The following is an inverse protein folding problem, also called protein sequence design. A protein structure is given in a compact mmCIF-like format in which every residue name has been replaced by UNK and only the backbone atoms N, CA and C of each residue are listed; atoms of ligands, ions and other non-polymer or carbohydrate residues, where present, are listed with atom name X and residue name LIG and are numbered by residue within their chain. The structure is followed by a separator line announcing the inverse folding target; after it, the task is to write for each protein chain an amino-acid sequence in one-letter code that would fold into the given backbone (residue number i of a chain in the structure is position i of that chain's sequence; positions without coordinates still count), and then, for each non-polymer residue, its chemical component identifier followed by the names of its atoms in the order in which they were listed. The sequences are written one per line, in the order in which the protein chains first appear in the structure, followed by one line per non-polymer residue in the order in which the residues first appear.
data_IF_885133793101
#
_entry.id   IF_885133793101
#
_cell.length_a   1.000
_cell.length_b   1.000
_cell.length_c   1.000
_cell.angle_alpha   90.00
_cell.angle_beta   90.00
_cell.angle_gamma   90.00
#
_symmetry.space_group_name_H-M   'P 1'
#
loop_
_entity.id
_entity.type
_entity.pdbx_description
1 polymer ?
#
# COMPACT_ATOMS: atom_id res chain seq x y z
N UNK A 1 -28.44 -4.93 -17.60
CA UNK A 1 -28.38 -3.97 -16.43
C UNK A 1 -26.91 -3.61 -16.82
N UNK A 2 -27.22 -2.37 -16.85
CA UNK A 2 -26.14 -1.45 -16.86
C UNK A 2 -24.89 -1.90 -16.00
N UNK A 3 -23.64 -1.85 -16.56
CA UNK A 3 -22.62 -2.09 -15.27
C UNK A 3 -22.11 -1.03 -14.14
N UNK A 4 -22.10 -1.44 -13.38
CA UNK A 4 -22.18 -0.68 -11.85
C UNK A 4 -20.14 -0.01 -12.32
N UNK A 5 -20.35 1.23 -11.68
CA UNK A 5 -18.89 2.11 -11.50
C UNK A 5 -18.88 1.45 -10.39
N UNK A 6 -17.32 1.60 -10.64
CA UNK A 6 -16.59 1.17 -9.43
C UNK A 6 -16.84 2.32 -8.03
N UNK A 7 -16.77 1.55 -6.94
CA UNK A 7 -17.09 2.50 -5.84
C UNK A 7 -15.73 3.62 -5.70
N UNK A 8 -16.23 4.66 -5.57
CA UNK A 8 -15.55 6.24 -5.59
C UNK A 8 -14.72 5.88 -4.47
N UNK A 9 -13.46 6.54 -4.41
CA UNK A 9 -12.63 6.71 -3.77
C UNK A 9 -12.36 8.87 -3.40
N UNK A 10 -13.07 9.13 -2.53
CA UNK A 10 -13.23 10.15 -2.12
C UNK A 10 -12.00 10.63 -1.01
N UNK A 11 -11.07 11.62 -1.62
CA UNK A 11 -10.11 12.03 -0.40
C UNK A 11 -9.89 13.48 -0.63
N UNK A 12 -10.52 14.47 0.63
CA UNK A 12 -10.48 15.65 1.04
C UNK A 12 -9.90 15.75 2.49
N UNK A 13 -8.83 16.74 2.48
CA UNK A 13 -8.03 17.65 1.74
C UNK A 13 -7.06 16.30 0.72
N UNK A 14 -6.58 16.35 -0.44
CA UNK A 14 -6.01 15.40 -1.30
C UNK A 14 -4.39 15.37 -0.72
N UNK A 15 -4.52 15.24 0.63
CA UNK A 15 -2.84 14.82 1.12
C UNK A 15 -3.50 13.35 1.74
N UNK A 16 -2.34 12.07 1.54
CA UNK A 16 -2.54 11.10 2.52
C UNK A 16 -0.80 10.80 2.26
N UNK A 17 -0.54 9.77 3.37
CA UNK A 17 0.74 9.49 3.03
C UNK A 17 0.61 8.22 2.29
N UNK A 18 1.74 7.78 2.13
CA UNK A 18 2.38 6.44 1.00
C UNK A 18 2.21 5.25 2.41
N UNK A 19 1.94 4.27 1.99
CA UNK A 19 2.23 2.52 2.20
C UNK A 19 3.32 2.84 2.95
N UNK A 20 4.07 3.10 4.00
CA UNK A 20 5.41 3.15 4.05
C UNK A 20 5.48 2.70 6.06
N UNK A 21 6.90 2.99 6.79
CA UNK A 21 7.25 2.24 8.06
C UNK A 21 6.49 3.57 8.87
N UNK A 22 6.35 4.96 8.44
CA UNK A 22 5.51 5.64 9.86
C UNK A 22 4.02 5.36 9.44
N UNK A 23 3.46 4.31 9.00
CA UNK A 23 1.97 4.03 9.02
C UNK A 23 2.00 2.14 9.48
N UNK A 24 2.78 1.81 10.84
CA UNK A 24 3.25 0.26 10.71
C UNK A 24 2.48 0.10 12.06
N UNK A 25 2.15 1.24 13.14
CA UNK A 25 2.11 0.98 14.25
C UNK A 25 0.56 1.64 14.54
N UNK A 26 -0.38 0.99 15.51
CA UNK A 26 -1.16 1.67 16.42
C UNK A 26 -0.92 3.17 16.30
N UNK A 27 -0.02 3.54 16.55
CA UNK A 27 0.24 5.33 16.95
C UNK A 27 0.69 5.74 15.78
N UNK A 28 0.88 5.42 15.15
CA UNK A 28 1.51 5.85 13.54
C UNK A 28 -0.09 6.27 13.26
N UNK A 29 -1.07 5.33 12.60
CA UNK A 29 -2.12 5.39 12.56
C UNK A 29 -3.20 6.42 13.26
N UNK A 30 -2.75 5.81 14.05
CA UNK A 30 -3.71 7.49 14.86
C UNK A 30 -3.12 8.77 14.91
N UNK A 31 -2.12 9.15 14.47
CA UNK A 31 -1.55 10.57 14.29
C UNK A 31 -2.08 10.95 12.92
N UNK A 32 -1.99 10.09 11.80
CA UNK A 32 -1.97 10.00 10.43
C UNK A 32 -3.88 10.03 10.22
N UNK A 33 -4.49 9.66 11.10
CA UNK A 33 -6.43 9.83 11.06
C UNK A 33 -6.25 10.89 11.93
N UNK A 34 -5.97 11.41 13.25
CA UNK A 34 -6.02 12.75 13.82
C UNK A 34 -5.43 14.10 12.79
N UNK A 35 -4.42 13.99 12.27
CA UNK A 35 -4.04 14.77 11.32
C UNK A 35 -5.51 15.81 10.45
N UNK A 36 -5.70 16.82 10.39
CA UNK A 36 -6.57 17.45 9.99
C UNK A 36 -6.04 18.18 8.58
N UNK A 37 -4.57 17.55 7.81
CA UNK A 37 -4.34 17.89 6.98
C UNK A 37 -4.05 16.58 6.06
N UNK A 38 -4.92 15.45 6.37
CA UNK A 38 -4.86 14.56 5.59
C UNK A 38 -6.32 13.83 5.33
N UNK A 39 -6.71 13.54 4.43
CA UNK A 39 -8.11 13.15 3.36
C UNK A 39 -8.29 11.82 3.61
N UNK A 40 -6.99 10.77 3.44
CA UNK A 40 -6.98 9.66 3.96
C UNK A 40 -5.61 9.25 4.66
N UNK A 41 -5.76 7.87 5.24
CA UNK A 41 -4.42 7.34 5.52
C UNK A 41 -4.46 5.60 5.21
N UNK A 42 -3.20 5.57 4.31
CA UNK A 42 -2.66 4.30 3.59
C UNK A 42 -2.41 3.49 5.03
N UNK A 43 -2.22 2.09 5.21
CA UNK A 43 -1.86 1.52 5.97
C UNK A 43 -0.33 0.82 5.48
N UNK A 44 0.59 0.85 6.34
CA UNK A 44 1.75 0.11 5.29
C UNK A 44 1.75 -1.35 5.20
N UNK A 45 2.02 -1.77 3.82
CA UNK A 45 0.97 -2.75 2.86
C UNK A 45 1.64 -3.82 3.92
N UNK A 46 0.70 -5.03 4.21
CA UNK A 46 0.53 -5.95 4.93
C UNK A 46 0.19 -7.72 4.28
N UNK A 47 0.55 -8.93 4.48
CA UNK A 47 0.38 -9.75 3.90
C UNK A 47 -0.32 -10.49 5.15
N UNK A 48 -1.40 -11.50 4.52
CA UNK A 48 -2.38 -12.76 5.60
C UNK A 48 -1.30 -13.00 6.42
N UNK A 49 -0.11 -13.81 6.30
CA UNK A 49 0.71 -14.69 6.80
C UNK A 49 1.82 -13.62 7.38
N UNK A 50 2.00 -12.65 7.14
CA UNK A 50 3.16 -11.72 7.51
C UNK A 50 4.18 -11.85 6.64
N UNK A 51 5.47 -10.65 7.05
CA UNK A 51 6.71 -10.79 6.69
C UNK A 51 7.68 -10.91 7.58
N UNK A 52 8.40 -11.55 7.42
CA UNK A 52 9.82 -11.94 8.46
C UNK A 52 10.52 -10.50 8.37
N UNK A 53 10.52 -9.65 9.01
CA UNK A 53 10.85 -8.47 9.24
C UNK A 53 12.36 -8.56 10.01
N UNK A 54 13.14 -8.13 9.73
CA UNK A 54 14.58 -8.30 10.02
C UNK A 54 14.98 -6.92 10.26
N UNK A 55 15.63 -6.46 11.24
CA UNK A 55 16.22 -5.06 11.67
C UNK A 55 17.24 -4.71 11.14
N UNK A 56 18.04 -6.02 10.79
CA UNK A 56 19.46 -5.87 10.73
C UNK A 56 19.39 -6.32 9.27
N UNK A 57 18.80 -5.98 8.61
CA UNK A 57 18.36 -6.03 7.06
C UNK A 57 17.56 -4.51 6.41
N UNK A 58 16.18 -4.72 7.52
CA UNK A 58 15.03 -4.06 6.74
C UNK A 58 15.24 -2.65 7.20
N UNK A 59 15.97 -1.81 6.48
CA UNK A 59 16.53 -0.43 7.10
C UNK A 59 16.32 0.76 6.06
N UNK A 60 16.67 1.53 5.89
CA UNK A 60 16.36 2.68 5.57
C UNK A 60 17.50 4.13 5.44
N UNK A 61 17.65 4.95 4.51
CA UNK A 61 18.80 5.93 4.68
C UNK A 61 17.90 7.04 3.94
N UNK A 62 18.69 8.78 4.37
CA UNK A 62 18.28 9.56 4.16
C UNK A 62 19.51 10.17 3.55
N UNK A 63 19.14 10.78 2.35
CA UNK A 63 20.67 11.26 1.80
C UNK A 63 20.60 12.37 0.62
N UNK A 64 21.34 13.32 0.50
CA UNK A 64 21.08 14.27 -0.83
C UNK A 64 21.24 14.12 -1.90
N UNK A 65 20.51 13.85 -2.70
CA UNK A 65 20.57 13.41 -3.91
C UNK A 65 21.46 14.42 -4.85
N UNK A 66 21.91 15.29 -4.57
CA UNK A 66 22.77 16.42 -5.61
C UNK A 66 23.95 16.22 -4.95
N UNK A 67 24.33 15.74 -3.74
CA UNK A 67 25.64 15.37 -3.22
C UNK A 67 26.10 14.32 -3.07
N UNK A 68 24.88 13.37 -3.05
CA UNK A 68 25.33 11.93 -2.97
C UNK A 68 25.27 11.57 -1.46
N UNK A 69 25.44 12.53 -0.29
CA UNK A 69 26.03 12.37 1.01
C UNK A 69 24.89 12.04 1.84
N UNK A 70 25.17 11.22 2.71
CA UNK A 70 23.83 10.24 3.65
C UNK A 70 24.13 11.55 4.57
N UNK A 71 22.49 11.52 5.17
CA UNK A 71 22.63 12.42 6.49
C UNK A 71 21.97 12.02 7.52
N UNK A 72 21.23 10.87 7.19
CA UNK A 72 20.98 9.42 8.45
C UNK A 72 20.63 8.28 8.00
N UNK A 73 21.00 7.02 8.61
CA UNK A 73 20.62 5.81 8.64
C UNK A 73 19.80 5.30 9.59
N UNK A 74 18.75 3.95 9.54
CA UNK A 74 18.23 3.83 10.89
C UNK A 74 17.99 2.15 10.30
N UNK A 75 17.68 1.27 11.48
CA UNK A 75 16.51 0.66 11.52
C UNK A 75 15.13 0.86 12.03
N UNK A 76 14.41 0.07 11.21
CA UNK A 76 12.74 0.51 11.41
C UNK A 76 12.07 0.57 12.77
N UNK A 77 12.64 -0.18 13.61
CA UNK A 77 11.92 -0.32 15.03
C UNK A 77 12.36 0.10 15.92
N UNK A 78 13.61 0.51 16.38
CA UNK A 78 14.16 1.02 17.97
C UNK A 78 14.71 2.54 17.90
N UNK A 79 14.60 3.14 17.03
CA UNK A 79 14.63 4.96 17.08
C UNK A 79 14.31 5.24 15.77
N UNK A 80 13.43 5.51 15.30
CA UNK A 80 13.23 7.26 14.33
C UNK A 80 14.35 7.61 14.69
N UNK A 81 15.73 8.54 13.91
CA UNK A 81 16.27 9.06 14.24
C UNK A 81 15.72 10.55 13.63
N UNK A 82 15.72 11.86 15.14
CA UNK A 82 15.75 12.74 13.99
C UNK A 82 16.63 13.47 13.69
N UNK A 83 16.21 13.74 12.64
CA UNK A 83 17.96 14.28 11.66
C UNK A 83 18.58 15.25 12.85
N UNK A 84 19.48 14.85 13.03
CA UNK A 84 20.81 15.20 13.95
C UNK A 84 22.13 15.61 13.19
N UNK A 85 21.41 16.03 11.50
CA UNK A 85 22.85 17.28 11.20
C UNK A 85 21.75 18.42 10.75
N UNK A 86 22.27 19.12 10.59
CA UNK A 86 22.27 20.63 9.36
C UNK A 86 22.44 20.45 7.95
N UNK A 87 22.24 19.09 7.97
CA UNK A 87 22.02 18.86 6.10
C UNK A 87 20.80 18.36 5.63
N UNK A 88 20.47 18.99 4.49
CA UNK A 88 18.89 18.97 4.22
C UNK A 88 18.76 17.47 3.09
N UNK A 89 17.96 16.46 3.77
CA UNK A 89 18.32 15.15 3.04
C UNK A 89 16.49 15.67 2.08
N UNK A 90 16.84 15.49 0.83
CA UNK A 90 15.65 15.44 -0.04
C UNK A 90 15.34 14.21 -0.80
N UNK A 91 16.18 12.96 -0.24
CA UNK A 91 15.98 11.60 -1.03
C UNK A 91 16.18 10.76 -0.01
N UNK A 92 15.48 9.58 -0.27
CA UNK A 92 16.22 8.12 0.36
C UNK A 92 16.09 6.83 -0.54
N UNK A 93 16.71 5.81 0.12
CA UNK A 93 16.73 4.40 -0.18
C UNK A 93 16.37 3.81 0.86
N UNK A 94 15.84 2.67 0.63
CA UNK A 94 15.45 1.69 1.39
C UNK A 94 15.18 -0.10 0.66
N UNK A 95 15.27 -1.10 2.12
CA UNK A 95 15.35 -2.39 1.76
C UNK A 95 14.17 -2.62 3.30
N UNK A 96 13.22 -1.86 3.44
CA UNK A 96 12.13 -2.14 4.11
C UNK A 96 11.57 -3.35 4.01
N UNK A 97 11.21 -4.04 3.05
CA UNK A 97 10.51 -5.16 2.95
C UNK A 97 8.97 -4.44 3.07
N UNK A 98 7.98 -5.62 3.94
CA UNK A 98 6.48 -5.97 4.16
C UNK A 98 6.76 -5.36 5.32
N UNK A 99 5.10 -5.06 5.90
CA UNK A 99 4.81 -5.00 7.24
C UNK A 99 4.88 -6.12 8.34
N UNK A 100 5.72 -5.74 9.56
CA UNK A 100 6.08 -7.46 10.04
C UNK A 100 4.28 -7.44 11.16
N UNK A 101 3.66 -6.28 11.06
CA UNK A 101 1.59 -6.92 11.32
C UNK A 101 1.44 -7.76 10.18
N UNK A 102 0.39 -8.57 10.24
CA UNK A 102 -0.21 -9.17 9.74
C UNK A 102 -1.49 -7.69 9.40
N UNK A 103 -1.98 -8.40 8.06
CA UNK A 103 -3.48 -7.85 7.73
C UNK A 103 -4.50 -7.98 8.98
N UNK A 104 -4.28 -8.74 9.83
CA UNK A 104 -5.76 -8.90 11.16
C UNK A 104 -5.29 -7.68 11.92
N UNK A 105 -4.20 -7.61 11.97
CA UNK A 105 -3.34 -6.53 13.79
C UNK A 105 -3.94 -5.34 12.79
N UNK A 106 -3.61 -4.90 11.33
CA UNK A 106 -3.93 -3.45 10.61
C UNK A 106 -5.60 -3.33 11.02
N UNK A 107 -6.47 -4.23 10.76
CA UNK A 107 -7.67 -4.24 10.85
C UNK A 107 -8.27 -3.95 12.18
N UNK A 108 -7.74 -4.95 13.31
CA UNK A 108 -7.90 -4.63 14.95
C UNK A 108 -7.52 -3.04 15.17
N UNK A 109 -6.29 -1.96 14.50
CA UNK A 109 -5.80 -0.95 15.03
C UNK A 109 -7.16 0.14 14.27
N UNK A 110 -7.97 -0.10 13.33
CA UNK A 110 -8.22 0.57 12.75
C UNK A 110 -9.80 0.75 13.25
N UNK A 111 -9.89 -0.77 14.06
CA UNK A 111 -11.19 -0.41 14.87
C UNK A 111 -10.84 -0.14 16.41
N UNK A 112 -9.97 -0.16 17.08
CA UNK A 112 -9.19 1.02 17.73
C UNK A 112 -9.67 2.16 17.65
N UNK A 113 -8.84 2.70 16.71
CA UNK A 113 -8.98 3.85 16.40
C UNK A 113 -10.38 4.51 16.22
N UNK A 114 -11.47 3.81 15.37
CA UNK A 114 -12.51 3.67 15.11
C UNK A 114 -13.16 4.21 16.84
N UNK A 115 -13.14 3.55 17.56
CA UNK A 115 -13.93 3.46 18.74
C UNK A 115 -13.19 4.45 19.84
N UNK A 116 -12.07 5.00 19.58
CA UNK A 116 -11.51 6.02 20.24
C UNK A 116 -12.08 7.42 20.40
N UNK A 117 -12.39 7.94 21.60
CA UNK A 117 -13.43 8.98 21.53
C UNK A 117 -12.60 10.22 21.55
N UNK A 118 -10.94 10.36 22.05
CA UNK A 118 -9.77 11.13 21.69
C UNK A 118 -9.78 11.61 20.62
N UNK A 119 -9.46 10.84 19.68
CA UNK A 119 -9.08 10.46 18.17
C UNK A 119 -10.41 11.37 17.41
N UNK A 120 -9.86 12.72 17.06
CA UNK A 120 -10.59 13.50 16.34
C UNK A 120 -11.25 12.25 14.72
N UNK A 121 -12.45 12.35 14.45
CA UNK A 121 -13.64 11.95 13.61
C UNK A 121 -13.49 12.97 11.96
N UNK A 122 -12.58 12.93 11.19
CA UNK A 122 -13.10 13.64 10.13
C UNK A 122 -14.13 12.48 9.23
N UNK A 123 -15.24 13.17 9.48
CA UNK A 123 -16.11 12.56 8.21
C UNK A 123 -15.69 12.13 6.69
N UNK A 124 -16.02 10.81 6.43
CA UNK A 124 -15.40 10.77 5.36
C UNK A 124 -13.87 10.07 5.18
N UNK A 125 -13.51 10.53 5.74
CA UNK A 125 -12.00 10.33 5.98
C UNK A 125 -11.71 8.42 6.00
N UNK A 126 -11.21 8.05 5.31
CA UNK A 126 -10.91 6.91 4.47
C UNK A 126 -9.51 6.12 4.89
N UNK A 127 -9.74 4.81 5.43
CA UNK A 127 -8.28 3.72 5.47
C UNK A 127 -8.20 3.19 4.23
N UNK A 128 -6.94 3.24 3.88
CA UNK A 128 -6.92 2.39 2.40
C UNK A 128 -5.97 1.03 3.12
N UNK A 129 -6.45 0.40 2.94
CA UNK A 129 -5.32 -0.98 3.36
C UNK A 129 -4.64 -1.47 1.91
N UNK A 130 -3.35 -0.89 2.54
CA UNK A 130 -2.31 -1.76 1.91
C UNK A 130 -2.26 -2.91 1.65
N UNK A 131 -1.97 -3.88 0.96
CA UNK A 131 -1.73 -5.36 0.99
C UNK A 131 -1.01 -5.85 -0.40
N UNK A 132 -0.25 -7.20 0.07
CA UNK A 132 0.39 -7.80 -1.22
C UNK A 132 0.30 -9.25 -0.63
N UNK A 133 0.98 -10.32 -1.92
CA UNK A 133 0.75 -11.62 -2.00
C UNK A 133 0.94 -12.30 -3.10
N UNK A 134 -0.01 -13.51 -3.27
CA UNK A 134 -0.74 -14.15 -4.28
C UNK A 134 -1.68 -13.96 -4.95
N UNK A 135 -1.90 -13.73 -6.02
CA UNK A 135 -3.05 -13.14 -6.72
C UNK A 135 -4.52 -13.63 -5.73
N UNK A 136 -4.33 -15.29 -5.32
CA UNK A 136 -5.63 -15.60 -3.76
C UNK A 136 -5.46 -15.20 -2.67
N UNK A 137 -4.27 -14.44 -2.33
CA UNK A 137 -3.98 -14.03 -1.18
C UNK A 137 -4.57 -13.02 -1.07
N UNK A 138 -4.12 -11.66 -2.04
CA UNK A 138 -5.17 -10.41 -2.14
C UNK A 138 -6.42 -10.29 -2.47
N UNK A 139 -6.76 -11.64 -3.46
CA UNK A 139 -8.48 -11.70 -3.36
C UNK A 139 -9.03 -12.15 -1.77
N UNK A 140 -8.25 -12.53 -1.30
CA UNK A 140 -8.90 -13.25 -0.02
C UNK A 140 -8.74 -11.65 1.23
N UNK A 141 -7.46 -10.88 1.01
CA UNK A 141 -7.27 -10.07 1.87
C UNK A 141 -8.63 -8.60 1.18
N UNK A 142 -8.88 -8.30 -0.14
CA UNK A 142 -10.06 -7.62 -0.22
C UNK A 142 -11.25 -8.17 0.58
N UNK A 143 -11.38 -9.54 0.39
CA UNK A 143 -12.76 -10.26 1.29
C UNK A 143 -12.79 -9.87 2.56
N UNK A 144 -11.81 -10.05 3.44
CA UNK A 144 -11.01 -9.60 4.85
C UNK A 144 -11.75 -8.42 5.31
N UNK A 145 -11.22 -7.44 4.44
CA UNK A 145 -11.42 -5.42 4.69
C UNK A 145 -13.18 -5.22 4.42
N UNK A 146 -13.25 -5.74 3.02
CA UNK A 146 -14.79 -5.58 2.90
C UNK A 146 -15.63 -6.42 3.86
N UNK A 147 -15.89 -7.76 4.87
CA UNK A 147 -16.07 -8.14 6.01
C UNK A 147 -16.03 -7.53 7.65
N UNK A 148 -15.05 -6.38 7.05
CA UNK A 148 -14.80 -5.83 8.35
C UNK A 148 -15.73 -4.34 8.02
N UNK A 149 -15.66 -3.63 7.11
CA UNK A 149 -16.46 -2.58 6.98
C UNK A 149 -18.03 -3.16 6.88
N UNK A 150 -18.79 -4.71 6.60
CA UNK A 150 -19.86 -5.01 6.98
C UNK A 150 -20.16 -5.18 8.41
N UNK A 151 -19.26 -5.50 9.00
CA UNK A 151 -19.29 -5.59 10.62
C UNK A 151 -19.31 -4.44 11.22
N UNK A 152 -18.57 -3.28 10.37
CA UNK A 152 -18.68 -2.19 11.19
C UNK A 152 -20.44 -1.60 11.08
N UNK A 153 -20.80 -1.74 9.79
CA UNK A 153 -22.53 -1.57 9.30
C UNK A 153 -22.99 -2.19 10.15
N UNK A 154 -22.73 -3.19 10.28
CA UNK A 154 -23.66 -4.27 11.63
C UNK A 154 -23.80 -3.75 12.76
N UNK A 155 -22.67 -3.22 13.35
CA UNK A 155 -22.81 -2.47 14.89
C UNK A 155 -23.05 -1.32 14.99
N UNK A 156 -23.98 -0.93 14.01
CA UNK A 156 -24.27 0.79 13.73
C UNK A 156 -23.21 2.00 14.47
N UNK A 157 -21.84 1.14 13.76
CA UNK A 157 -20.64 2.13 14.06
C UNK A 157 -19.99 2.39 13.02
N UNK A 158 -19.66 2.84 12.07
CA UNK A 158 -19.26 2.25 10.50
C UNK A 158 -17.91 2.10 10.33
N UNK A 159 -17.62 3.01 11.73
CA UNK A 159 -16.00 3.72 11.48
C UNK A 159 -15.88 4.66 9.96
N UNK A 160 -14.54 5.03 10.33
CA UNK A 160 -13.86 4.69 8.81
C UNK A 160 -14.64 4.27 7.62
N UNK A 161 -14.69 4.57 6.38
CA UNK A 161 -14.84 4.06 5.22
C UNK A 161 -13.42 3.02 4.89
N UNK A 162 -13.29 2.17 3.86
CA UNK A 162 -12.29 1.30 3.83
C UNK A 162 -11.95 1.24 2.55
N UNK A 163 -11.01 1.40 1.77
CA UNK A 163 -10.55 0.68 0.26
C UNK A 163 -9.37 0.10 0.68
N UNK A 164 -8.85 -0.61 -0.22
CA UNK A 164 -7.63 -1.71 -0.63
C UNK A 164 -6.61 -1.11 -1.42
N UNK A 165 -5.57 -0.80 -1.39
CA UNK A 165 -4.70 -1.05 -2.14
C UNK A 165 -3.97 -2.55 -2.50
N UNK A 166 -3.97 -2.66 -4.02
CA UNK A 166 -2.97 -3.82 -4.07
C UNK A 166 -1.33 -3.05 -4.42
N UNK A 167 -0.65 -3.26 -3.67
CA UNK A 167 1.14 -3.25 -3.61
C UNK A 167 1.30 -4.04 -4.88
N UNK A 168 1.57 -3.76 -6.00
CA UNK A 168 1.79 -4.54 -6.96
C UNK A 168 3.24 -4.53 -7.66
N UNK A 169 4.34 -3.45 -7.16
CA UNK A 169 5.19 -2.64 -7.26
C UNK A 169 6.77 -3.62 -6.91
N UNK A 170 6.24 -4.16 -5.76
CA UNK A 170 7.38 -4.82 -5.26
C UNK A 170 7.57 -6.54 -5.66
N UNK A 171 8.97 -7.33 -5.86
CA UNK A 171 8.65 -8.57 -6.26
C UNK A 171 7.96 -9.38 -5.36
N UNK A 172 6.51 -9.87 -5.53
CA UNK A 172 6.31 -11.08 -4.24
C UNK A 172 6.70 -11.94 -4.59
N UNK A 173 7.25 -12.66 -5.30
CA UNK A 173 8.27 -14.22 -5.69
C UNK A 173 9.75 -13.97 -6.10
N UNK A 174 10.39 -13.97 -4.89
CA UNK A 174 11.58 -14.35 -5.30
C UNK A 174 12.32 -14.58 -6.72
N UNK A 175 13.02 -13.73 -7.37
CA UNK A 175 13.57 -13.85 -9.04
C UNK A 175 12.17 -13.65 -10.01
N UNK A 176 11.14 -12.94 -9.45
CA UNK A 176 10.09 -12.55 -10.30
C UNK A 176 10.15 -11.14 -10.43
N UNK A 177 10.54 -10.60 -11.85
CA UNK A 177 10.02 -9.21 -12.07
C UNK A 177 8.56 -8.69 -10.98
N UNK A 178 8.49 -7.77 -10.75
CA UNK A 178 7.21 -7.15 -9.84
C UNK A 178 6.17 -7.42 -10.50
N UNK A 179 4.81 -7.81 -10.39
CA UNK A 179 3.34 -8.38 -11.11
C UNK A 179 3.02 -7.17 -11.82
N UNK A 180 3.01 -5.86 -11.72
CA UNK A 180 3.10 -4.53 -12.43
C UNK A 180 3.83 -4.39 -13.57
N UNK A 181 4.94 -4.93 -13.48
CA UNK A 181 5.71 -5.05 -14.98
C UNK A 181 5.33 -6.39 -16.07
N UNK A 182 4.44 -7.16 -15.52
CA UNK A 182 3.93 -8.23 -16.60
C UNK A 182 2.64 -8.21 -16.73
N UNK A 183 1.96 -8.23 -17.94
CA UNK A 183 0.76 -8.02 -18.52
C UNK A 183 0.01 -9.39 -17.82
N UNK A 184 0.42 -9.90 -17.56
CA UNK A 184 -0.45 -11.44 -17.60
C UNK A 184 -0.55 -11.57 -15.93
N UNK A 185 0.60 -11.49 -15.66
CA UNK A 185 0.30 -11.53 -14.01
C UNK A 185 -0.56 -9.97 -13.28
N UNK A 186 -0.35 -8.95 -14.07
CA UNK A 186 -1.56 -7.83 -13.28
C UNK A 186 -2.74 -8.65 -14.05
N UNK A 187 -3.48 -9.05 -14.65
CA UNK A 187 -4.64 -9.74 -15.32
C UNK A 187 -5.09 -10.93 -14.02
N UNK A 188 -4.08 -11.70 -13.55
CA UNK A 188 -4.26 -12.73 -12.64
C UNK A 188 -4.63 -11.79 -11.69
N UNK A 189 -4.29 -11.27 -11.27
CA UNK A 189 -4.52 -10.40 -9.60
C UNK A 189 -5.70 -9.49 -10.07
N UNK A 190 -6.53 -8.90 -11.17
CA UNK A 190 -7.49 -8.61 -10.97
C UNK A 190 -8.35 -8.92 -11.42
N UNK A 191 -8.31 -10.22 -12.36
CA UNK A 191 -9.76 -11.34 -12.28
C UNK A 191 -9.80 -12.15 -11.04
N UNK A 192 -8.60 -12.39 -9.89
CA UNK A 192 -9.15 -12.98 -8.75
C UNK A 192 -9.26 -11.77 -7.55
N UNK A 193 -9.31 -10.71 -7.86
CA UNK A 193 -10.16 -9.61 -6.87
C UNK A 193 -11.31 -9.44 -7.67
N UNK A 194 -11.87 -9.68 -8.36
CA UNK A 194 -12.94 -9.26 -9.44
C UNK A 194 -14.12 -10.19 -8.85
N UNK A 195 -13.62 -11.30 -9.11
CA UNK A 195 -14.07 -12.69 -8.63
C UNK A 195 -14.55 -12.96 -7.34
N UNK A 196 -13.89 -12.35 -6.45
CA UNK A 196 -13.52 -12.33 -5.13
C UNK A 196 -14.66 -11.03 -4.47
N UNK A 197 -15.02 -10.16 -5.18
CA UNK A 197 -16.26 -9.07 -4.96
C UNK A 197 -17.36 -9.86 -5.30
N UNK A 198 -17.65 -10.00 -6.51
CA UNK A 198 -18.83 -11.08 -6.93
C UNK A 198 -18.84 -12.26 -5.60
N UNK A 199 -17.82 -12.85 -5.17
CA UNK A 199 -18.46 -13.94 -4.39
C UNK A 199 -18.95 -13.36 -3.08
N UNK A 200 -18.07 -11.91 -2.98
CA UNK A 200 -18.61 -11.36 -1.83
C UNK A 200 -20.09 -10.73 -1.79
N UNK A 201 -20.66 -10.37 -2.60
CA UNK A 201 -21.79 -10.04 -2.55
C UNK A 201 -22.83 -11.15 -3.21
N UNK A 202 -22.53 -12.55 -3.41
CA UNK A 202 -23.64 -13.57 -3.12
C UNK A 202 -23.63 -14.17 -1.81
N UNK A 203 -22.92 -13.94 -0.49
CA UNK A 203 -23.02 -13.85 0.47
C UNK A 203 -23.94 -13.72 1.29
N UNK A 204 -24.26 -14.55 2.47
CA UNK A 204 -25.45 -14.09 3.39
C UNK A 204 -24.94 -13.64 4.80
N UNK A 205 -24.75 -12.52 5.21
CA UNK A 205 -25.42 -10.85 4.75
C UNK A 205 -24.25 -10.90 3.78
N UNK A 206 -24.84 -9.99 2.38
CA UNK A 206 -23.55 -10.04 1.20
C UNK A 206 -22.94 -8.95 2.17
N UNK A 207 -20.74 -8.98 1.13
CA UNK A 207 -20.62 -7.60 1.83
C UNK A 207 -20.80 -6.77 0.81
N UNK A 208 -20.15 -5.59 1.12
CA UNK A 208 -20.42 -4.32 0.22
C UNK A 208 -18.71 -4.40 -0.76
N UNK A 209 -19.74 -3.74 -1.83
CA UNK A 209 -18.55 -3.65 -2.70
C UNK A 209 -17.39 -2.35 -2.45
N UNK A 210 -16.43 -2.60 -1.81
CA UNK A 210 -15.33 -1.44 -1.62
C UNK A 210 -14.61 -0.96 -2.92
N UNK A 211 -13.88 0.46 -2.56
CA UNK A 211 -13.20 1.16 -3.46
C UNK A 211 -11.84 -0.05 -3.61
N UNK A 212 -10.78 -0.32 -4.56
CA UNK A 212 -9.85 -1.20 -4.66
C UNK A 212 -9.20 -0.51 -6.11
N UNK A 213 -7.64 -0.43 -5.62
CA UNK A 213 -6.77 0.52 -6.55
C UNK A 213 -5.30 -0.82 -6.65
N UNK A 214 -4.52 0.25 -7.49
CA UNK A 214 -3.08 -0.70 -7.63
C UNK A 214 -2.01 0.53 -7.50
N UNK A 215 -1.09 -0.23 -6.28
CA UNK A 215 0.12 0.83 -6.57
C UNK A 215 0.85 0.35 -7.37
N UNK A 216 1.46 1.14 -8.58
CA UNK A 216 2.40 1.05 -9.75
C UNK A 216 3.67 1.06 -9.65
N UNK A 217 4.42 0.38 -10.08
CA UNK A 217 6.15 0.73 -9.87
C UNK A 217 6.01 1.94 -10.85
N UNK A 218 7.43 2.31 -10.93
CA UNK A 218 7.80 3.35 -12.30
C UNK A 218 7.91 2.89 -13.41
N UNK A 219 7.48 3.73 -14.38
CA UNK A 219 7.45 3.13 -15.88
C UNK A 219 8.33 3.93 -16.66
N UNK A 220 9.10 3.26 -17.17
CA UNK A 220 10.79 3.85 -17.96
C UNK A 220 10.32 3.92 -19.43
N UNK A 221 9.43 3.26 -19.67
CA UNK A 221 9.23 2.89 -21.09
C UNK A 221 8.04 2.74 -21.62
N UNK A 222 7.54 3.38 -22.78
CA UNK A 222 6.33 3.06 -23.23
C UNK A 222 5.49 1.77 -22.87
N UNK A 223 5.92 1.10 -23.41
CA UNK A 223 5.40 -0.58 -23.85
C UNK A 223 4.89 -1.02 -22.42
N UNK A 224 5.39 -0.54 -20.98
CA UNK A 224 5.41 -0.66 -19.71
C UNK A 224 3.49 -0.48 -19.24
N UNK A 225 3.52 1.09 -20.05
CA UNK A 225 2.51 1.82 -19.63
C UNK A 225 1.43 1.20 -20.66
N UNK A 226 1.47 0.56 -21.75
CA UNK A 226 0.63 0.05 -22.46
C UNK A 226 0.24 -1.38 -22.01
N UNK A 227 1.29 -2.26 -21.30
CA UNK A 227 0.53 -3.31 -20.73
C UNK A 227 -0.21 -3.19 -19.48
N UNK A 228 -0.25 -1.95 -18.78
CA UNK A 228 -1.11 -1.46 -17.66
C UNK A 228 -2.60 -1.45 -17.92
N UNK A 229 -2.68 -0.19 -19.19
CA UNK A 229 -3.53 -0.22 -19.82
C UNK A 229 -4.06 -0.86 -20.46
N UNK A 230 -3.79 -2.19 -21.31
CA UNK A 230 -4.09 -2.89 -21.98
C UNK A 230 -4.88 -3.70 -21.04
N UNK A 231 -4.11 -4.04 -19.59
CA UNK A 231 -4.83 -5.08 -18.66
C UNK A 231 -6.01 -4.53 -18.10
N UNK A 232 -6.04 -3.34 -18.05
CA UNK A 232 -7.35 -2.28 -17.15
C UNK A 232 -8.36 -2.17 -18.14
N UNK A 233 -7.79 -1.86 -19.92
CA UNK A 233 -8.95 -2.99 -20.68
C UNK A 233 -9.95 -3.79 -21.18
N UNK A 234 -8.93 -4.75 -20.56
CA UNK A 234 -9.27 -5.92 -20.86
C UNK A 234 -9.89 -6.98 -19.43
N UNK A 235 -9.93 -6.46 -18.93
CA UNK A 235 -10.42 -6.03 -17.31
C UNK A 235 -11.72 -5.30 -17.09
N UNK A 236 -12.10 -4.35 -17.84
CA UNK A 236 -12.88 -3.60 -18.33
C UNK A 236 -14.16 -4.50 -19.55
N UNK A 237 -13.60 -5.00 -20.74
CA UNK A 237 -14.30 -5.55 -21.63
C UNK A 237 -14.73 -6.82 -20.95
N UNK A 238 -14.02 -7.95 -19.74
CA UNK A 238 -14.18 -9.28 -19.42
C UNK A 238 -15.35 -9.01 -18.92
N UNK A 239 -15.90 -7.77 -17.92
CA UNK A 239 -16.21 -7.47 -16.40
C UNK A 239 -17.87 -7.14 -17.64
N UNK A 240 -18.07 -7.72 -18.66
CA UNK A 240 -19.62 -7.42 -19.53
C UNK A 240 -19.95 -6.31 -19.63
N UNK A 241 -19.34 -5.01 -19.44
CA UNK A 241 -19.98 -3.94 -19.79
C UNK A 241 -19.01 -2.42 -20.18
N UNK A 242 -17.69 -2.40 -20.23
CA UNK A 242 -16.96 -1.90 -20.71
C UNK A 242 -16.72 -0.89 -19.50
N UNK A 243 -16.63 -1.24 -18.30
CA UNK A 243 -16.29 -0.48 -17.03
C UNK A 243 -15.18 -1.18 -16.61
N UNK A 244 -14.13 -0.40 -15.94
CA UNK A 244 -12.91 -0.89 -15.61
C UNK A 244 -13.32 -1.20 -13.82
N UNK A 245 -13.22 -2.29 -13.44
CA UNK A 245 -14.02 -2.68 -11.56
C UNK A 245 -12.87 -2.13 -10.65
N UNK A 246 -11.34 -1.09 -11.28
CA UNK A 246 -10.57 -0.64 -10.53
C UNK A 246 -11.33 1.06 -10.59
N UNK A 247 -11.17 1.36 -8.86
CA UNK A 247 -11.19 2.72 -8.53
C UNK A 247 -10.33 3.53 -8.49
N UNK A 248 -8.97 3.42 -7.62
CA UNK A 248 -7.79 4.56 -8.46
C UNK A 248 -6.66 3.12 -8.61
N UNK A 249 -5.13 4.87 -8.94
CA UNK A 249 -3.99 4.12 -9.26
C UNK A 249 -3.13 5.22 -8.34
N UNK A 250 -2.40 4.44 -7.52
CA UNK A 250 -1.33 4.87 -6.97
C UNK A 250 -0.51 4.70 -7.57
N UNK A 251 0.25 6.06 -8.45
CA UNK A 251 1.34 6.15 -9.11
C UNK A 251 2.43 7.09 -8.74
N UNK A 252 3.56 6.77 -7.76
CA UNK A 252 4.53 5.60 -8.19
C UNK A 252 4.83 5.02 -6.95
N UNK A 253 5.49 3.56 -6.60
CA UNK A 253 6.01 3.47 -5.47
C UNK A 253 7.76 3.99 -5.56
N UNK A 254 8.99 3.52 -5.22
CA UNK A 254 10.46 3.63 -5.09
C UNK A 254 11.02 3.21 -6.61
N UNK A 255 11.81 3.47 -7.15
CA UNK A 255 12.54 3.21 -8.27
C UNK A 255 13.23 1.98 -7.32
N UNK A 256 13.23 1.25 -8.45
CA UNK A 256 13.88 -0.05 -7.62
C UNK A 256 15.45 -0.22 -8.03
N UNK A 257 15.89 -0.87 -7.53
CA UNK A 257 17.53 -1.46 -7.82
C UNK A 257 18.48 -0.42 -8.01
N UNK A 258 18.37 0.87 -6.62
CA UNK A 258 19.34 1.87 -6.75
C UNK A 258 20.06 1.33 -5.32
N UNK A 259 21.45 2.29 -5.72
CA UNK A 259 22.54 2.23 -4.87
C UNK A 259 22.78 3.36 -4.15
N UNK A 260 23.22 4.08 -2.92
CA UNK A 260 23.86 4.60 -2.44
C UNK A 260 25.39 4.17 -1.76
N UNK A 261 26.06 5.64 -2.11
CA UNK A 261 27.64 5.15 -1.18
C UNK A 261 27.48 6.12 -0.08
N UNK A 262 27.97 5.49 1.08
CA UNK A 262 28.73 6.03 2.13
C UNK A 262 29.96 5.77 2.50
N UNK A 263 31.06 6.49 3.08
CA UNK A 263 32.10 6.90 3.52
C UNK A 263 33.02 7.74 2.28
N UNK A 264 34.50 7.64 2.87
CA UNK A 264 35.13 8.61 1.92
C UNK A 264 36.03 7.75 1.13
N UNK A 265 37.52 7.38 1.22
CA UNK A 265 38.71 6.67 0.34
C UNK A 265 38.07 5.43 -0.16
N UNK A 266 37.16 4.37 0.62
CA UNK A 266 36.70 3.63 0.76
C UNK A 266 35.33 3.43 0.39
N UNK A 267 34.28 3.83 -0.15
CA UNK A 267 32.84 3.59 -0.37
C UNK A 267 32.54 2.23 -0.43
N UNK A 268 31.48 2.39 0.26
CA UNK A 268 30.41 1.18 1.15
C UNK A 268 29.28 1.26 0.49
N UNK A 269 28.14 0.75 0.24
CA UNK A 269 26.84 0.33 0.54
C UNK A 269 26.35 1.01 1.63
N UNK A 270 25.31 1.90 1.30
CA UNK A 270 24.93 2.89 2.99
C UNK A 270 23.59 1.74 3.34
N UNK A 271 23.54 1.12 2.33
CA UNK A 271 22.38 -0.03 3.51
C UNK A 271 22.69 -1.49 3.24
N UNK A 272 22.64 -2.46 4.40
CA UNK A 272 22.87 -3.64 4.22
C UNK A 272 22.61 -4.49 2.84
N UNK A 273 23.10 -5.63 2.17
CA UNK A 273 22.43 -6.06 1.35
C UNK A 273 22.81 -5.88 -0.09
N UNK A 274 22.67 -6.57 -1.40
CA UNK A 274 23.29 -6.18 -2.56
C UNK A 274 22.43 -4.83 -3.84
N UNK A 275 20.93 -4.02 -2.54
CA UNK A 275 21.05 -2.95 -3.27
C UNK A 275 19.69 -3.28 -3.85
N UNK A 276 19.29 -4.55 -4.01
CA UNK A 276 18.32 -5.16 -5.07
C UNK A 276 17.23 -5.35 -3.84
N UNK A 277 15.68 -5.07 -3.97
CA UNK A 277 14.55 -5.01 -3.27
C UNK A 277 13.98 -6.41 -3.87
#
# INVERSE_FOLDING_TARGET
MAPSLPPPLEIDPPLLNSACPWATDLEDLKRLYACPHTGAVTTRTSLIRGFPHDDSVHQYALFDAATHKVVASSSSSSSRPRPSGTGTANASLNTLGYSPHVLQTYLSFIRAIAADPDVPRAPGKTFIVSVTGSAEEVARCYRLVAAEEEEARRRRDPGPPLAVELNLSCPNIPGSPPPAYDAAALRSYLAAVVAAAAAGEATSPPLPRIPFGLKTPPYTHPAQYDALVGALLDCAGGAGGGVCPVSFLTATNTLGSSLVLAGGDAPAPALPGRGVG
#
